data_IF_745748186674
#
_entry.id   IF_745748186674
#
_cell.length_a   1.000
_cell.length_b   1.000
_cell.length_c   1.000
_cell.angle_alpha   90.00
_cell.angle_beta   90.00
_cell.angle_gamma   90.00
#
_symmetry.space_group_name_H-M   'P 1'
#
loop_
_entity.id
_entity.type
_entity.pdbx_description
1 polymer ?
#
# COMPACT_ATOMS: atom_id res chain seq x y z
N UNK A 1 -5.32 -9.28 5.20
CA UNK A 1 -4.18 -8.48 4.71
C UNK A 1 -4.10 -8.40 3.29
N UNK A 2 -3.75 -9.85 3.11
CA UNK A 2 -2.83 -9.78 1.55
C UNK A 2 -3.96 -9.54 0.44
N UNK A 3 -5.17 -10.01 0.74
CA UNK A 3 -6.03 -9.89 -0.31
C UNK A 3 -6.60 -8.41 -0.53
N UNK A 4 -6.43 -7.40 0.68
CA UNK A 4 -6.83 -6.02 0.44
C UNK A 4 -6.09 -5.28 -0.47
N UNK A 5 -4.11 -5.77 -0.31
CA UNK A 5 -2.96 -5.34 -1.21
C UNK A 5 -3.41 -5.79 -2.55
N UNK A 6 -4.04 -7.02 -2.96
CA UNK A 6 -3.97 -7.13 -4.74
C UNK A 6 -5.11 -6.24 -5.17
N UNK A 7 -6.43 -6.43 -4.28
CA UNK A 7 -7.73 -5.64 -4.84
C UNK A 7 -6.72 -4.09 -5.16
N UNK A 8 -5.92 -3.79 -4.26
CA UNK A 8 -5.71 -2.03 -4.55
C UNK A 8 -4.70 -1.85 -5.77
N UNK A 9 -4.07 -3.27 -5.67
CA UNK A 9 -3.10 -2.82 -7.16
C UNK A 9 -3.75 -3.26 -8.38
N UNK A 10 -5.02 -3.87 -8.68
CA UNK A 10 -6.07 -4.01 -9.61
C UNK A 10 -6.49 -2.94 -9.45
N UNK A 11 -7.63 -2.51 -8.59
CA UNK A 11 -8.00 -0.85 -8.95
C UNK A 11 -7.11 -0.04 -9.18
N UNK A 12 -5.75 0.34 -9.03
CA UNK A 12 -4.59 1.03 -9.36
C UNK A 12 -4.46 0.99 -10.54
N UNK A 13 -4.15 -0.76 -11.17
CA UNK A 13 -4.01 -0.56 -12.51
C UNK A 13 -5.09 -0.19 -13.60
N UNK A 14 -6.46 -0.24 -13.45
CA UNK A 14 -7.77 -0.25 -13.90
C UNK A 14 -7.88 1.19 -14.29
N UNK A 15 -6.92 1.85 -13.10
CA UNK A 15 -7.49 3.48 -13.21
C UNK A 15 -6.70 4.15 -13.53
N UNK A 16 -5.22 3.69 -13.76
CA UNK A 16 -4.39 3.89 -14.60
C UNK A 16 -4.83 4.02 -15.96
N UNK A 17 -4.76 2.73 -16.36
CA UNK A 17 -5.62 2.77 -18.06
C UNK A 17 -6.41 3.83 -17.90
N UNK A 18 -7.54 3.85 -17.36
CA UNK A 18 -8.90 4.66 -17.24
C UNK A 18 -7.98 6.47 -18.10
N UNK A 19 -7.19 6.82 -16.83
CA UNK A 19 -6.34 7.89 -16.83
C UNK A 19 -5.79 8.26 -18.49
N UNK A 20 -5.18 6.69 -18.68
CA UNK A 20 -4.38 7.13 -19.65
C UNK A 20 -5.15 7.32 -21.27
N UNK A 21 -6.29 6.81 -20.75
CA UNK A 21 -7.36 6.78 -22.07
C UNK A 21 -7.72 8.11 -21.98
N UNK A 22 -8.06 8.76 -20.99
CA UNK A 22 -8.88 10.01 -20.78
C UNK A 22 -7.72 11.02 -21.03
N UNK A 23 -6.51 10.87 -20.91
CA UNK A 23 -5.40 11.65 -21.56
C UNK A 23 -5.13 12.18 -22.98
N UNK A 24 -5.54 10.58 -23.76
CA UNK A 24 -5.16 10.29 -24.88
C UNK A 24 -6.79 11.40 -26.05
N UNK A 25 -7.45 10.82 -25.23
CA UNK A 25 -9.02 11.45 -25.35
C UNK A 25 -9.03 13.51 -25.29
N UNK A 26 -8.69 13.93 -24.19
CA UNK A 26 -9.17 14.82 -23.81
C UNK A 26 -7.77 15.96 -23.80
N UNK A 27 -6.57 15.14 -23.86
CA UNK A 27 -4.92 15.95 -23.48
C UNK A 27 -4.80 15.76 -21.99
N UNK A 28 -3.48 16.16 -21.72
CA UNK A 28 -3.02 15.82 -19.96
C UNK A 28 -3.72 16.61 -18.78
N UNK A 29 -3.46 17.66 -19.43
CA UNK A 29 -4.58 18.88 -18.74
C UNK A 29 -5.61 19.47 -18.67
N UNK A 30 -6.65 18.06 -19.14
CA UNK A 30 -8.01 18.22 -18.85
C UNK A 30 -8.40 18.33 -17.86
N UNK A 31 -9.23 18.97 -17.12
CA UNK A 31 -9.85 18.55 -15.79
C UNK A 31 -10.22 17.28 -15.15
N UNK A 32 -10.65 16.60 -16.74
CA UNK A 32 -11.03 15.11 -16.04
C UNK A 32 -9.51 14.01 -16.42
N UNK A 33 -8.64 13.87 -17.10
CA UNK A 33 -7.65 13.41 -16.74
C UNK A 33 -6.77 13.76 -15.20
N UNK A 34 -7.08 15.17 -14.73
CA UNK A 34 -6.15 15.90 -13.56
C UNK A 34 -7.29 14.90 -12.59
N UNK A 35 -8.36 15.03 -12.78
CA UNK A 35 -9.47 14.23 -11.69
C UNK A 35 -8.90 12.97 -11.75
N UNK A 36 -8.78 11.95 -12.68
CA UNK A 36 -8.27 10.61 -12.64
C UNK A 36 -7.23 10.44 -12.34
N UNK A 37 -5.65 11.23 -12.15
CA UNK A 37 -4.92 11.27 -11.68
C UNK A 37 -4.65 11.70 -10.37
N UNK A 38 -5.79 12.06 -9.69
CA UNK A 38 -6.12 12.54 -8.15
C UNK A 38 -6.50 11.70 -7.99
N UNK A 39 -7.77 10.95 -8.52
CA UNK A 39 -7.85 9.43 -8.08
C UNK A 39 -6.97 8.43 -8.20
N UNK A 40 -6.23 8.31 -8.56
CA UNK A 40 -5.24 6.87 -8.70
C UNK A 40 -4.31 7.32 -7.64
N UNK A 41 -4.04 8.45 -7.56
CA UNK A 41 -2.99 9.16 -6.19
C UNK A 41 -3.17 8.74 -4.87
N UNK A 42 -4.72 8.99 -5.08
CA UNK A 42 -5.28 8.34 -3.53
C UNK A 42 -5.61 6.88 -3.33
N UNK A 43 -5.38 5.61 -4.62
CA UNK A 43 -5.42 4.48 -4.41
C UNK A 43 -4.56 4.39 -4.26
N UNK A 44 -3.03 4.80 -4.94
CA UNK A 44 -1.64 4.60 -4.53
C UNK A 44 -1.38 4.88 -3.28
N UNK A 45 -1.83 6.52 -2.49
CA UNK A 45 -1.18 6.17 -1.10
C UNK A 45 -1.98 5.41 -0.08
N UNK A 46 -3.39 4.86 -0.26
CA UNK A 46 -3.92 4.01 0.41
C UNK A 46 -3.22 2.30 0.27
N UNK A 47 -2.65 2.22 -0.95
CA UNK A 47 -1.87 0.57 -1.01
C UNK A 47 -0.43 1.36 -0.20
N UNK A 48 0.30 2.11 0.02
CA UNK A 48 1.27 2.36 0.72
C UNK A 48 0.84 2.07 1.75
N UNK A 49 -0.26 2.85 2.64
CA UNK A 49 -0.28 2.98 3.90
C UNK A 49 -0.52 1.09 4.41
N UNK A 50 -1.30 0.04 3.78
CA UNK A 50 -1.38 -0.87 4.26
C UNK A 50 -0.18 -2.03 4.01
N UNK A 51 1.11 -1.22 3.06
CA UNK A 51 1.90 -2.03 3.22
C UNK A 51 3.14 -1.20 4.35
N UNK A 52 2.90 -0.39 4.84
CA UNK A 52 3.67 0.32 5.98
C UNK A 52 3.14 -0.50 6.66
N UNK A 53 2.03 -0.74 7.55
CA UNK A 53 1.44 -1.44 8.87
C UNK A 53 1.76 -2.70 8.37
N UNK A 54 1.93 -3.50 7.41
CA UNK A 54 2.29 -4.89 7.49
C UNK A 54 3.56 -5.01 7.82
N UNK A 55 4.79 -3.77 7.25
CA UNK A 55 5.82 -3.45 7.74
C UNK A 55 6.11 -3.60 9.30
N UNK A 56 5.54 -2.48 9.58
CA UNK A 56 5.98 -2.19 11.52
C UNK A 56 4.81 -3.15 12.22
N UNK A 57 4.02 -3.92 11.73
CA UNK A 57 3.70 -5.14 12.64
C UNK A 57 4.54 -6.62 12.49
N UNK A 58 5.19 -6.59 11.58
CA UNK A 58 6.33 -7.33 11.36
C UNK A 58 7.47 -7.04 12.28
N UNK A 59 7.79 -6.00 12.20
CA UNK A 59 9.12 -5.48 12.95
C UNK A 59 8.64 -5.86 14.50
N UNK A 60 7.66 -5.15 15.00
CA UNK A 60 6.95 -5.27 16.37
C UNK A 60 7.01 -6.84 16.28
N UNK A 61 6.31 -7.64 16.22
CA UNK A 61 6.48 -9.12 16.05
C UNK A 61 7.84 -9.41 16.41
N UNK A 62 8.95 -8.96 15.07
CA UNK A 62 10.27 -9.30 15.97
C UNK A 62 11.20 -8.97 17.15
N UNK A 63 10.78 -7.83 17.21
CA UNK A 63 10.88 -7.26 18.66
C UNK A 63 10.35 -8.28 19.67
N UNK A 64 9.05 -8.51 20.21
CA UNK A 64 8.55 -9.29 20.94
C UNK A 64 9.07 -10.60 20.97
N UNK A 65 9.22 -11.03 19.64
CA UNK A 65 10.04 -12.22 20.28
C UNK A 65 11.32 -12.64 20.45
N UNK A 66 11.82 -11.47 20.23
CA UNK A 66 13.42 -11.59 21.01
C UNK A 66 13.88 -11.03 22.11
N UNK A 67 12.56 -10.40 22.77
CA UNK A 67 12.41 -9.73 24.16
C UNK A 67 11.90 -11.26 24.79
N UNK A 68 10.78 -12.78 24.11
CA UNK A 68 10.58 -13.70 24.94
C UNK A 68 12.07 -14.57 24.95
N UNK A 69 12.79 -14.40 23.67
CA UNK A 69 14.08 -15.51 23.53
C UNK A 69 14.81 -14.99 24.89
N UNK A 70 15.18 -13.75 25.07
CA UNK A 70 15.80 -13.38 26.32
C UNK A 70 15.46 -13.32 27.51
N UNK A 71 14.09 -13.60 27.53
CA UNK A 71 13.63 -13.59 28.93
C UNK A 71 14.18 -15.35 28.96
N UNK A 72 13.26 -16.10 28.17
CA UNK A 72 13.61 -18.00 28.11
C UNK A 72 15.24 -18.00 28.43
N UNK A 73 16.16 -17.22 27.87
CA UNK A 73 17.75 -17.61 28.52
C UNK A 73 17.59 -17.38 29.59
N UNK A 74 17.61 -16.32 30.22
CA UNK A 74 17.44 -15.91 31.84
C UNK A 74 17.19 -16.41 32.71
N UNK A 75 15.85 -17.48 32.22
CA UNK A 75 14.91 -18.56 33.38
C UNK A 75 15.68 -20.13 32.91
N UNK A 76 16.76 -19.93 32.45
CA UNK A 76 17.56 -21.35 32.53
C UNK A 76 18.83 -21.26 32.79
N UNK A 77 19.31 -20.10 32.96
CA UNK A 77 20.39 -20.05 34.11
C UNK A 77 20.26 -20.20 35.63
#
# INVERSE_FOLDING_TARGET
>A
MRYKRIQLLTEIQQKRETMIETAKKNGMASQETVRCSQELDQLIFEYQCVVKREKEQKKRMRISFREMILLWKKAVV
#
